data_IF_947911097218
#
_entry.id   IF_947911097218
#
_cell.length_a   1.000
_cell.length_b   1.000
_cell.length_c   1.000
_cell.angle_alpha   90.00
_cell.angle_beta   90.00
_cell.angle_gamma   90.00
#
_symmetry.space_group_name_H-M   'P 1'
#
loop_
_entity.id
_entity.type
_entity.pdbx_description
1 polymer ?
#
# COMPACT_ATOMS: atom_id res chain seq x y z
N UNK A 1 -31.85 18.55 -16.61
CA UNK A 1 -30.24 17.73 -16.29
C UNK A 1 -29.96 18.17 -15.09
N UNK A 2 -29.68 17.13 -14.24
CA UNK A 2 -29.41 17.59 -12.56
C UNK A 2 -27.71 17.07 -12.83
N UNK A 3 -26.63 18.16 -13.26
CA UNK A 3 -25.62 17.62 -12.77
C UNK A 3 -25.53 16.57 -11.42
N UNK A 4 -25.10 15.98 -11.27
CA UNK A 4 -24.67 15.17 -10.13
C UNK A 4 -23.51 15.97 -9.40
N UNK A 5 -23.45 16.66 -8.33
CA UNK A 5 -22.76 16.91 -7.99
C UNK A 5 -21.36 15.63 -7.76
N UNK A 6 -20.61 15.56 -8.50
CA UNK A 6 -19.56 14.17 -7.83
C UNK A 6 -19.34 14.59 -6.67
N UNK A 7 -19.83 14.10 -5.62
CA UNK A 7 -19.30 14.23 -3.98
C UNK A 7 -17.40 13.96 -3.96
N UNK A 8 -16.42 14.61 -3.50
CA UNK A 8 -15.30 14.46 -2.76
C UNK A 8 -14.84 13.15 -3.72
N UNK A 9 -13.70 13.56 -4.63
CA UNK A 9 -13.03 12.53 -5.76
C UNK A 9 -12.66 11.52 -4.84
N UNK A 10 -13.34 10.68 -4.05
CA UNK A 10 -12.05 9.71 -3.17
C UNK A 10 -10.76 9.46 -3.65
N UNK A 11 -10.43 9.12 -4.98
CA UNK A 11 -9.06 9.17 -5.55
C UNK A 11 -8.56 10.59 -5.46
N UNK A 12 -8.48 11.69 -5.36
CA UNK A 12 -7.93 12.74 -4.96
C UNK A 12 -7.70 12.69 -3.93
N UNK A 13 -8.45 12.30 -2.81
CA UNK A 13 -8.10 12.60 -1.08
C UNK A 13 -7.41 11.25 -0.58
N UNK A 14 -7.33 10.21 -1.63
CA UNK A 14 -6.66 9.18 -1.30
C UNK A 14 -4.99 8.88 -1.97
N UNK A 15 -4.90 9.90 -3.06
CA UNK A 15 -3.43 10.21 -3.45
C UNK A 15 -2.69 11.04 -3.00
N UNK A 16 -3.06 12.38 -2.42
CA UNK A 16 -3.10 13.55 -1.42
C UNK A 16 -2.25 12.52 -0.19
N UNK A 17 -3.47 11.65 0.59
CA UNK A 17 -3.26 11.27 1.38
C UNK A 17 -1.99 10.80 1.71
N UNK A 18 -1.99 9.54 0.74
CA UNK A 18 -1.22 8.67 0.35
C UNK A 18 0.42 9.13 -0.06
N UNK A 19 0.96 10.01 -0.55
CA UNK A 19 1.58 10.93 -0.82
C UNK A 19 2.38 11.62 0.55
N UNK A 20 1.43 12.48 0.91
CA UNK A 20 1.59 13.00 2.23
C UNK A 20 2.31 12.36 3.93
N UNK A 21 1.66 11.22 3.62
CA UNK A 21 1.90 9.97 4.42
C UNK A 21 3.29 9.50 4.18
N UNK A 22 3.51 9.10 3.06
CA UNK A 22 4.59 8.43 2.87
C UNK A 22 5.98 9.30 3.12
N UNK A 23 5.45 10.38 2.43
CA UNK A 23 6.89 11.28 2.48
C UNK A 23 7.20 11.71 4.25
N UNK A 24 5.70 11.68 4.95
CA UNK A 24 6.27 12.04 6.44
C UNK A 24 6.92 10.81 7.21
N UNK A 25 6.68 9.31 6.49
CA UNK A 25 7.49 8.36 6.83
C UNK A 25 8.56 8.25 6.74
N UNK A 26 9.26 8.60 5.27
CA UNK A 26 10.08 8.62 4.80
C UNK A 26 10.72 10.01 5.61
N UNK A 27 10.47 10.96 6.17
CA UNK A 27 11.21 11.66 7.04
C UNK A 27 11.04 11.32 7.96
N UNK A 28 10.50 10.85 8.71
CA UNK A 28 10.72 9.90 10.20
C UNK A 28 11.55 9.27 10.64
N UNK A 29 11.83 8.54 9.08
CA UNK A 29 12.83 7.03 9.14
C UNK A 29 14.34 8.14 8.87
N UNK A 30 14.25 9.35 8.10
CA UNK A 30 16.01 10.43 8.33
C UNK A 30 15.90 10.37 9.19
N UNK A 31 15.15 10.56 11.07
CA UNK A 31 15.36 11.45 11.76
C UNK A 31 15.83 10.28 12.49
N UNK A 32 15.34 9.07 12.65
CA UNK A 32 15.72 8.28 13.43
C UNK A 32 17.09 7.37 12.93
N UNK A 33 17.19 7.07 11.94
CA UNK A 33 18.42 6.17 11.31
C UNK A 33 19.76 7.13 11.09
N UNK A 34 20.41 6.83 12.51
CA UNK A 34 22.20 7.88 11.97
C UNK A 34 22.50 7.19 10.75
N UNK A 35 23.06 8.33 10.40
CA UNK A 35 24.03 8.20 8.85
C UNK A 35 25.03 7.39 8.83
N UNK A 36 24.57 5.79 8.34
CA UNK A 36 25.75 4.97 7.46
C UNK A 36 25.83 5.63 6.24
N UNK A 37 26.74 6.70 5.87
CA UNK A 37 26.70 6.99 4.34
C UNK A 37 27.52 5.59 3.21
N UNK A 38 26.60 5.29 2.93
CA UNK A 38 27.14 4.78 1.27
C UNK A 38 28.06 5.23 0.63
N UNK A 39 29.08 5.31 0.66
CA UNK A 39 29.86 6.48 -0.03
C UNK A 39 29.42 6.44 -1.90
N UNK A 40 29.45 7.43 -2.82
CA UNK A 40 29.11 8.21 -3.59
C UNK A 40 27.41 8.13 -3.89
N UNK A 41 26.51 8.00 -2.68
CA UNK A 41 25.44 7.99 -3.13
C UNK A 41 24.26 9.03 -2.46
N UNK A 42 23.72 9.79 -3.12
CA UNK A 42 23.05 10.96 -2.73
C UNK A 42 22.34 10.77 -1.36
N UNK A 43 22.15 11.30 -0.16
CA UNK A 43 21.49 11.29 1.06
C UNK A 43 20.13 11.14 0.73
N UNK A 44 19.24 11.56 0.18
CA UNK A 44 17.84 11.32 -0.41
C UNK A 44 17.70 9.96 -0.84
N UNK A 45 18.65 9.76 -1.70
CA UNK A 45 18.63 8.31 -2.17
C UNK A 45 18.74 7.26 -1.46
N UNK A 46 20.08 7.19 0.05
CA UNK A 46 20.30 6.21 0.75
C UNK A 46 19.13 6.61 1.84
N UNK A 47 18.73 7.35 2.06
CA UNK A 47 17.48 7.19 3.23
C UNK A 47 16.21 6.77 2.78
N UNK A 48 15.63 7.11 1.19
CA UNK A 48 15.10 6.33 1.04
C UNK A 48 14.86 5.23 0.85
N UNK A 49 16.24 4.36 0.15
CA UNK A 49 16.59 2.98 0.12
C UNK A 49 16.35 2.37 1.94
N UNK A 50 16.93 2.69 2.71
CA UNK A 50 16.26 2.09 4.16
C UNK A 50 15.09 2.46 4.57
N UNK A 51 14.41 3.48 4.01
CA UNK A 51 12.36 3.72 4.19
C UNK A 51 12.18 2.24 3.42
N UNK A 52 12.98 2.46 2.18
CA UNK A 52 11.86 1.22 1.39
C UNK A 52 12.16 -0.86 1.71
N UNK A 53 13.24 -0.74 2.55
CA UNK A 53 14.09 -1.58 3.09
C UNK A 53 13.03 -1.86 4.45
N UNK A 54 12.53 -1.22 5.27
CA UNK A 54 11.54 -1.23 6.15
C UNK A 54 9.68 -1.48 5.47
N UNK A 55 9.81 -1.59 4.21
CA UNK A 55 8.82 -2.24 3.51
C UNK A 55 9.08 -3.77 2.71
N UNK A 56 10.46 -4.65 3.47
CA UNK A 56 10.57 -5.50 2.89
C UNK A 56 11.09 -5.50 1.50
N UNK A 57 11.34 -4.58 1.16
CA UNK A 57 12.52 -4.42 -0.14
C UNK A 57 13.73 -4.33 -0.10
N UNK A 58 14.79 -5.49 -0.56
CA UNK A 58 16.03 -5.98 -0.01
C UNK A 58 16.38 -4.92 -1.02
N UNK A 59 18.05 -4.13 -0.82
CA UNK A 59 19.00 -3.65 -1.12
C UNK A 59 19.68 -4.63 -1.92
N UNK A 60 19.62 -4.43 -3.49
CA UNK A 60 20.11 -4.93 -4.49
C UNK A 60 21.91 -5.27 -4.04
N UNK A 61 22.73 -6.53 -4.65
CA UNK A 61 23.62 -7.11 -3.71
C UNK A 61 24.83 -6.42 -5.21
N UNK A 62 24.38 -6.07 -5.81
CA UNK A 62 25.14 -5.25 -6.94
C UNK A 62 25.59 -3.56 -5.85
N UNK A 63 25.12 -3.02 -5.22
CA UNK A 63 25.15 -2.31 -4.54
C UNK A 63 26.73 -2.70 -3.05
N UNK A 64 26.41 -3.84 -2.50
CA UNK A 64 27.30 -4.11 -1.23
C UNK A 64 28.26 -4.30 -1.94
N UNK A 65 29.01 -4.28 -3.30
CA UNK A 65 30.22 -4.25 -3.75
C UNK A 65 30.81 -2.97 -3.88
N UNK A 66 30.50 -2.01 -3.33
CA UNK A 66 31.05 -0.67 -4.01
C UNK A 66 30.78 0.10 -2.37
N UNK A 67 30.54 -0.39 -1.07
CA UNK A 67 30.88 -0.12 0.02
C UNK A 67 31.88 -0.50 0.85
N UNK A 68 32.92 0.35 1.34
CA UNK A 68 33.82 0.07 2.28
C UNK A 68 33.38 -0.33 3.82
N UNK A 69 32.12 -0.53 4.04
CA UNK A 69 31.38 -0.83 5.02
C UNK A 69 30.65 -2.42 4.37
N UNK A 70 31.41 -3.75 4.92
CA UNK A 70 30.36 -4.64 4.62
C UNK A 70 29.16 -4.15 5.04
N UNK A 71 27.82 -3.58 4.53
CA UNK A 71 26.66 -3.46 4.42
C UNK A 71 26.15 -4.96 3.81
N UNK A 72 26.19 -5.91 4.87
CA UNK A 72 25.58 -7.26 5.35
C UNK A 72 24.28 -6.70 4.85
N UNK A 73 23.57 -6.70 4.28
CA UNK A 73 22.22 -7.55 3.75
C UNK A 73 20.88 -7.81 4.98
N UNK A 74 20.45 -7.31 5.04
CA UNK A 74 19.58 -7.92 6.22
C UNK A 74 19.86 -7.36 7.38
N UNK A 75 21.05 -7.82 8.11
CA UNK A 75 21.24 -7.85 9.55
C UNK A 75 21.39 -6.81 10.59
N UNK A 76 21.20 -5.28 9.53
CA UNK A 76 20.51 -3.98 10.10
C UNK A 76 18.85 -3.69 10.87
N UNK A 77 18.73 -4.60 10.23
CA UNK A 77 17.14 -4.79 10.40
C UNK A 77 16.86 -5.85 11.39
N UNK A 78 17.62 -6.42 12.18
CA UNK A 78 17.94 -7.36 13.38
C UNK A 78 18.56 -6.73 14.24
N UNK A 79 19.38 -5.05 14.17
CA UNK A 79 19.41 -4.44 15.01
C UNK A 79 18.99 -3.00 14.71
N UNK A 80 18.39 -2.85 14.03
CA UNK A 80 17.18 -1.53 13.74
C UNK A 80 15.97 -2.03 14.82
N UNK A 81 15.49 -0.76 15.97
CA UNK A 81 14.37 -0.92 16.76
C UNK A 81 13.16 -1.18 15.78
N UNK A 82 12.28 -1.89 16.43
CA UNK A 82 11.28 -2.82 15.70
C UNK A 82 10.27 -1.57 15.79
N UNK A 83 10.51 -0.69 16.10
CA UNK A 83 9.08 0.17 15.92
C UNK A 83 9.70 1.40 14.82
N UNK A 84 10.83 1.12 14.23
CA UNK A 84 10.89 1.37 12.70
C UNK A 84 10.49 0.61 11.63
N UNK A 85 10.32 -0.39 11.95
CA UNK A 85 9.40 -0.74 11.01
C UNK A 85 8.06 -1.07 11.10
N UNK A 86 7.70 -0.33 12.19
CA UNK A 86 5.92 -0.15 12.22
C UNK A 86 5.71 1.18 11.66
N UNK A 87 6.78 2.37 11.29
CA UNK A 87 6.20 3.53 10.69
C UNK A 87 5.47 3.29 9.28
N UNK A 88 6.24 2.22 7.79
CA UNK A 88 4.98 1.98 6.72
C UNK A 88 3.75 1.71 7.24
N UNK A 89 3.52 1.14 8.52
CA UNK A 89 1.83 0.46 8.48
C UNK A 89 1.17 1.62 9.27
N UNK A 90 1.84 2.29 9.77
CA UNK A 90 1.12 3.60 10.61
C UNK A 90 0.48 4.50 9.35
N UNK A 91 1.79 5.12 8.70
CA UNK A 91 1.66 5.25 7.21
C UNK A 91 0.52 5.35 6.46
N UNK A 92 0.13 4.04 6.34
CA UNK A 92 -0.21 3.69 5.42
C UNK A 92 -1.96 3.21 6.32
N UNK A 93 -2.20 3.16 7.75
CA UNK A 93 -3.39 3.14 8.28
C UNK A 93 -3.79 4.69 8.48
N UNK A 94 -3.03 5.89 8.70
CA UNK A 94 -3.36 7.41 8.50
C UNK A 94 -4.14 7.51 7.41
N UNK A 95 -3.36 7.17 6.45
CA UNK A 95 -3.92 7.70 4.73
C UNK A 95 -5.44 6.86 4.50
N UNK A 96 -5.49 5.91 5.03
CA UNK A 96 -6.54 5.00 5.37
C UNK A 96 -8.00 5.71 5.59
N UNK A 97 -7.40 6.16 7.04
CA UNK A 97 -8.25 6.39 8.19
C UNK A 97 -8.72 7.87 7.30
N UNK A 98 -8.01 8.92 6.75
CA UNK A 98 -7.97 9.85 6.03
C UNK A 98 -8.77 10.13 5.22
N UNK A 99 -8.77 9.41 3.90
CA UNK A 99 -9.40 8.83 2.74
C UNK A 99 -10.94 8.56 3.44
N UNK A 100 -10.93 7.78 4.68
CA UNK A 100 -11.87 6.94 4.68
C UNK A 100 -13.36 7.79 5.67
N UNK A 101 -11.96 9.24 6.69
CA UNK A 101 -13.06 9.85 7.13
C UNK A 101 -13.75 10.98 5.91
N UNK A 102 -12.82 11.20 5.17
CA UNK A 102 -13.29 12.12 3.60
C UNK A 102 -14.65 12.00 2.81
N UNK A 103 -14.61 10.43 3.16
CA UNK A 103 -15.55 9.88 2.56
C UNK A 103 -17.38 9.74 3.09
N UNK A 104 -18.00 10.03 2.27
CA UNK A 104 -19.21 10.02 2.60
C UNK A 104 -20.17 9.03 3.27
N UNK A 105 -19.23 7.61 3.10
CA UNK A 105 -19.67 6.22 4.08
C UNK A 105 -20.11 5.95 4.66
N UNK A 106 -20.86 5.82 5.31
CA UNK A 106 -21.20 4.82 6.42
C UNK A 106 -21.38 3.71 6.50
N UNK A 107 -20.56 2.54 6.14
CA UNK A 107 -20.67 1.22 6.43
C UNK A 107 -19.45 0.70 6.61
N UNK A 108 -19.04 -0.13 7.48
CA UNK A 108 -17.46 -0.45 7.56
C UNK A 108 -16.96 -0.94 5.98
N UNK A 109 -17.54 -1.65 5.30
CA UNK A 109 -17.16 -2.32 4.11
C UNK A 109 -17.25 -1.25 3.46
N UNK A 110 -17.60 -0.10 3.30
CA UNK A 110 -17.84 1.42 2.17
C UNK A 110 -16.67 1.72 2.57
N UNK A 111 -16.11 1.73 4.02
CA UNK A 111 -14.78 2.74 4.53
C UNK A 111 -14.16 1.83 4.45
N UNK A 112 -14.04 0.90 4.33
CA UNK A 112 -12.79 -0.48 3.84
C UNK A 112 -11.98 -0.03 2.90
N UNK A 113 -13.66 -0.33 1.64
CA UNK A 113 -13.62 -0.22 0.21
C UNK A 113 -12.57 1.77 -0.21
N UNK A 114 -13.20 2.60 0.36
CA UNK A 114 -12.57 3.85 0.31
C UNK A 114 -10.97 3.70 0.75
N UNK A 115 -10.48 3.09 1.44
CA UNK A 115 -8.95 2.93 2.61
C UNK A 115 -8.07 2.08 1.55
N UNK A 116 -8.58 0.98 1.39
CA UNK A 116 -7.91 0.60 0.00
C UNK A 116 -7.43 1.32 -1.27
N UNK A 117 -8.42 2.23 -1.51
CA UNK A 117 -8.01 3.21 -2.51
C UNK A 117 -6.64 4.09 -2.18
N UNK A 118 -6.54 4.75 -0.69
CA UNK A 118 -5.41 4.85 -0.28
C UNK A 118 -4.38 3.85 -0.24
N UNK A 119 -4.65 2.67 0.12
CA UNK A 119 -3.82 1.26 -0.25
C UNK A 119 -2.96 1.15 -1.55
N UNK A 120 -3.63 1.13 -2.16
CA UNK A 120 -3.41 1.16 -4.09
C UNK A 120 -2.33 2.81 -4.14
N UNK A 121 -3.06 3.64 -3.68
CA UNK A 121 -2.30 4.81 -4.51
C UNK A 121 -0.75 5.11 -3.49
N UNK A 122 -0.86 4.15 -1.88
CA UNK A 122 0.37 4.52 -1.42
C UNK A 122 1.27 2.99 -1.98
N UNK A 123 0.85 1.90 -2.61
CA UNK A 123 1.63 1.17 -3.47
C UNK A 123 2.23 1.62 -4.57
N UNK A 124 1.56 2.88 -5.20
CA UNK A 124 2.06 3.15 -6.64
C UNK A 124 3.40 3.70 -6.25
N UNK A 125 3.09 4.50 -5.03
CA UNK A 125 3.90 5.79 -4.87
C UNK A 125 5.30 4.94 -4.24
N UNK A 126 5.05 4.25 -3.96
CA UNK A 126 6.17 2.78 -3.32
C UNK A 126 6.82 2.41 -4.57
N UNK A 127 6.14 1.64 -5.58
CA UNK A 127 6.59 1.43 -7.00
C UNK A 127 7.37 2.46 -7.73
N UNK A 128 6.96 3.55 -7.41
CA UNK A 128 7.51 4.74 -7.84
C UNK A 128 9.10 5.01 -7.37
N UNK A 129 8.89 4.80 -6.33
CA UNK A 129 10.28 5.05 -5.79
C UNK A 129 11.57 3.92 -5.75
N UNK A 130 10.77 2.73 -5.96
CA UNK A 130 11.61 2.01 -5.73
C UNK A 130 12.21 1.87 -7.69
N UNK A 131 11.48 2.13 -8.90
CA UNK A 131 12.35 2.22 -10.00
C UNK A 131 12.77 3.79 -10.03
N UNK A 132 12.36 4.97 -8.93
CA UNK A 132 13.61 6.31 -9.25
C UNK A 132 14.39 6.32 -8.59
N UNK A 133 14.27 5.37 -7.49
CA UNK A 133 16.22 5.27 -6.39
C UNK A 133 16.47 3.57 -6.73
N UNK A 134 16.02 3.19 -7.86
CA UNK A 134 17.07 1.84 -8.57
C UNK A 134 17.19 0.91 -7.53
N UNK A 135 16.96 0.62 -6.05
CA UNK A 135 17.31 -0.23 -4.94
C UNK A 135 17.42 -1.28 -5.44
N UNK A 136 16.74 -1.95 -6.53
CA UNK A 136 16.81 -2.97 -6.81
C UNK A 136 16.56 -2.93 -8.43
N UNK A 137 17.68 -3.29 -8.90
CA UNK A 137 17.98 -3.05 -10.75
C UNK A 137 17.21 -4.28 -11.76
N UNK A 138 17.02 -5.00 -11.23
CA UNK A 138 16.24 -6.12 -11.31
C UNK A 138 14.53 -5.84 -11.68
N UNK A 139 14.34 -5.59 -10.26
CA UNK A 139 12.91 -5.36 -10.24
C UNK A 139 12.40 -3.81 -10.82
N UNK A 140 13.23 -3.05 -10.71
CA UNK A 140 12.92 -1.57 -11.69
C UNK A 140 13.15 -2.02 -12.88
N UNK A 141 13.68 -2.85 -13.60
CA UNK A 141 13.42 -3.28 -14.75
C UNK A 141 12.36 -3.82 -15.62
N UNK A 142 12.23 -4.83 -14.49
CA UNK A 142 10.89 -5.71 -14.70
C UNK A 142 9.61 -4.69 -15.06
N UNK A 143 9.66 -3.26 -13.36
CA UNK A 143 8.33 -2.41 -13.21
C UNK A 143 8.14 -1.79 -14.40
N UNK A 144 9.02 -0.98 -15.53
CA UNK A 144 9.39 -0.19 -15.68
C UNK A 144 8.81 -1.08 -17.61
N UNK A 145 9.23 -2.19 -17.47
CA UNK A 145 8.67 -3.26 -18.96
C UNK A 145 7.17 -3.57 -18.38
N UNK A 146 6.76 -3.68 -17.01
CA UNK A 146 5.29 -3.92 -17.08
C UNK A 146 4.55 -2.95 -17.41
N UNK A 147 5.23 -1.28 -16.84
CA UNK A 147 4.42 -0.13 -17.20
C UNK A 147 4.40 0.38 -18.65
N UNK A 148 5.53 -0.13 -19.89
CA UNK A 148 5.23 0.49 -20.69
C UNK A 148 4.70 -0.60 -21.14
N UNK A 149 4.24 -1.75 -21.18
CA UNK A 149 3.67 -2.97 -21.40
C UNK A 149 1.60 -2.52 -21.48
N UNK A 150 1.30 -2.43 -19.95
CA UNK A 150 0.36 -1.54 -19.71
C UNK A 150 -0.02 -0.36 -20.05
N UNK A 151 1.09 0.48 -20.30
CA UNK A 151 0.70 1.94 -20.92
C UNK A 151 0.60 1.67 -22.32
N UNK A 152 1.25 0.74 -23.15
CA UNK A 152 0.94 0.67 -24.39
C UNK A 152 -0.85 0.07 -24.64
N UNK A 153 -0.64 -0.87 -23.75
CA UNK A 153 -2.42 -1.45 -24.11
C UNK A 153 -2.98 -0.52 -23.45
N UNK A 154 -3.05 0.58 -22.66
CA UNK A 154 -4.04 1.09 -22.36
C UNK A 154 -4.04 2.37 -23.80
N UNK A 155 -3.11 3.08 -24.36
CA UNK A 155 -3.00 3.54 -25.00
C UNK A 155 -4.03 3.40 -26.23
N UNK A 156 -3.37 1.85 -26.65
CA UNK A 156 -4.38 1.12 -27.62
C UNK A 156 -5.70 0.86 -27.56
N UNK A 157 -6.10 0.76 -26.00
CA UNK A 157 -7.65 0.32 -26.08
C UNK A 157 -7.91 1.54 -26.41
N UNK A 158 -7.61 2.82 -25.80
CA UNK A 158 -8.14 4.19 -25.96
C UNK A 158 -8.28 4.58 -27.17
N UNK A 159 -7.55 4.57 -28.12
CA UNK A 159 -7.42 5.03 -28.97
C UNK A 159 -8.30 3.75 -30.16
N UNK A 160 -8.37 2.48 -29.66
CA UNK A 160 -8.70 1.55 -30.56
C UNK A 160 -10.68 1.94 -29.74
N UNK A 161 -10.90 2.04 -29.14
CA UNK A 161 -12.37 2.96 -28.39
C UNK A 161 -12.70 4.01 -29.14
N UNK A 162 -12.11 4.74 -29.26
CA UNK A 162 -12.36 5.72 -30.03
C UNK A 162 -12.51 6.13 -31.38
N UNK A 163 -11.35 5.22 -31.72
CA UNK A 163 -11.50 5.11 -34.08
C UNK A 163 -12.97 3.92 -33.91
N UNK A 164 -12.94 3.00 -33.43
CA UNK A 164 -13.61 2.03 -33.83
C UNK A 164 -15.32 2.69 -33.22
N UNK A 165 -15.94 3.29 -32.56
CA UNK A 165 -16.74 3.84 -32.15
C UNK A 165 -17.47 2.54 -31.50
N UNK A 166 -16.68 1.52 -30.67
CA UNK A 166 -16.64 0.50 -29.97
C UNK A 166 -17.20 -0.52 -30.98
N UNK A 167 -16.86 -0.79 -32.24
CA UNK A 167 -16.81 -1.72 -33.20
C UNK A 167 -15.62 -3.06 -32.34
N UNK A 168 -15.56 -4.23 -32.04
CA UNK A 168 -14.85 -5.05 -31.55
C UNK A 168 -13.56 -5.54 -32.85
N UNK A 169 -12.44 -4.67 -33.05
CA UNK A 169 -10.99 -5.47 -33.58
C UNK A 169 -10.38 -6.39 -33.00
N UNK A 170 -10.52 -7.26 -33.59
CA UNK A 170 -9.75 -8.86 -33.54
C UNK A 170 -8.45 -8.65 -34.27
N UNK A 171 -7.57 -8.48 -33.39
CA UNK A 171 -6.03 -8.45 -33.93
C UNK A 171 -5.79 -9.63 -33.88
N UNK A 172 -5.02 -10.49 -35.13
CA UNK A 172 -4.31 -11.45 -34.98
C UNK A 172 -3.11 -11.64 -34.31
N UNK A 173 -2.93 -11.80 -33.10
CA UNK A 173 -1.91 -12.34 -32.41
C UNK A 173 -1.32 -14.22 -32.84
N UNK A 174 -0.28 -14.32 -33.19
CA UNK A 174 0.23 -15.55 -32.92
C UNK A 174 -0.30 -16.59 -31.77
N UNK A 175 -0.74 -17.62 -31.92
CA UNK A 175 -0.46 -18.32 -30.65
C UNK A 175 0.23 -18.62 -29.85
N UNK A 176 1.74 -18.45 -30.02
CA UNK A 176 2.95 -18.49 -29.89
C UNK A 176 3.49 -17.51 -28.99
N UNK A 177 3.08 -15.97 -29.65
CA UNK A 177 2.85 -14.69 -29.23
C UNK A 177 2.10 -14.59 -28.17
N UNK A 178 0.93 -15.29 -27.46
CA UNK A 178 -0.19 -15.38 -26.75
C UNK A 178 0.26 -16.46 -25.52
N UNK A 179 0.88 -17.31 -26.24
CA UNK A 179 1.77 -18.27 -24.79
C UNK A 179 2.84 -17.70 -24.19
N UNK A 180 3.73 -16.87 -24.80
CA UNK A 180 4.60 -16.48 -24.41
C UNK A 180 4.52 -15.20 -23.72
N UNK A 181 3.66 -14.22 -24.21
CA UNK A 181 3.00 -13.32 -23.03
C UNK A 181 2.30 -13.73 -22.06
N UNK A 182 1.45 -14.78 -21.82
CA UNK A 182 0.60 -15.21 -20.56
C UNK A 182 1.65 -15.63 -19.84
N UNK A 183 2.83 -16.96 -20.49
CA UNK A 183 3.49 -17.38 -19.22
C UNK A 183 4.49 -16.10 -18.84
N UNK A 184 4.87 -14.79 -19.30
CA UNK A 184 5.76 -13.99 -19.41
C UNK A 184 5.03 -13.06 -18.29
N UNK A 185 3.83 -13.02 -17.94
CA UNK A 185 2.65 -12.26 -17.12
C UNK A 185 2.93 -13.14 -16.15
N UNK A 186 2.47 -14.52 -16.17
CA UNK A 186 2.41 -15.40 -14.72
C UNK A 186 4.25 -15.44 -14.11
N UNK A 187 4.58 -16.15 -14.90
CA UNK A 187 5.79 -16.15 -14.01
C UNK A 187 6.43 -14.56 -13.39
N UNK A 188 6.39 -13.70 -14.44
CA UNK A 188 7.19 -12.31 -14.31
C UNK A 188 6.48 -12.09 -12.82
N UNK A 189 4.87 -11.82 -12.57
CA UNK A 189 4.18 -11.33 -11.87
C UNK A 189 4.27 -12.27 -10.03
N UNK A 190 4.54 -13.42 -10.46
CA UNK A 190 4.55 -14.23 -9.25
C UNK A 190 6.12 -13.82 -8.75
N UNK A 191 7.25 -13.72 -9.44
CA UNK A 191 8.91 -13.18 -9.50
C UNK A 191 8.33 -11.75 -8.47
N UNK A 192 7.70 -11.07 -9.16
CA UNK A 192 7.53 -9.91 -8.69
C UNK A 192 6.58 -9.63 -6.88
N UNK A 193 5.57 -10.75 -7.37
CA UNK A 193 4.84 -10.54 -6.09
C UNK A 193 5.84 -11.36 -4.75
N UNK A 194 6.40 -12.39 -5.09
CA UNK A 194 7.42 -12.83 -3.69
C UNK A 194 8.56 -11.62 -3.61
N UNK A 195 9.16 -11.04 -3.81
CA UNK A 195 9.46 -9.53 -3.91
C UNK A 195 8.83 -8.52 -2.83
N UNK A 196 7.56 -7.94 -3.64
CA UNK A 196 6.78 -7.22 -3.28
C UNK A 196 6.08 -7.48 -2.14
N UNK A 197 5.98 -8.79 -1.68
CA UNK A 197 4.52 -9.32 -0.78
C UNK A 197 4.19 -8.54 0.35
N UNK A 198 5.22 -8.30 1.42
CA UNK A 198 5.78 -7.38 2.64
C UNK A 198 4.64 -5.81 2.14
N UNK A 199 5.46 -5.27 1.47
CA UNK A 199 5.01 -4.07 0.89
C UNK A 199 3.40 -3.65 0.09
N UNK A 200 3.02 -5.18 -0.10
CA UNK A 200 1.60 -5.25 -0.52
C UNK A 200 0.76 -5.25 0.97
N UNK A 201 1.65 -6.16 1.84
CA UNK A 201 0.69 -6.39 3.03
C UNK A 201 0.55 -4.99 3.89
N UNK A 202 1.74 -4.72 3.67
CA UNK A 202 1.40 -2.92 4.62
C UNK A 202 0.46 -2.35 3.82
N UNK A 203 0.92 -1.93 2.50
CA UNK A 203 0.00 -0.91 2.30
C UNK A 203 -1.11 -1.19 2.42
N UNK A 204 -2.15 -2.54 2.16
CA UNK A 204 -3.30 -3.01 1.78
C UNK A 204 -4.14 -3.34 3.21
N UNK A 205 -3.02 -4.00 3.68
CA UNK A 205 -3.65 -4.17 5.45
C UNK A 205 -3.49 -3.04 6.20
N UNK A 206 -2.53 -2.03 6.15
CA UNK A 206 -2.70 -1.08 7.21
C UNK A 206 -4.15 -0.10 6.56
N UNK A 207 -4.01 0.32 5.60
CA UNK A 207 -5.42 0.86 4.71
C UNK A 207 -6.12 0.21 5.43
N UNK A 208 -6.46 -0.93 5.38
CA UNK A 208 -7.83 -1.49 5.36
C UNK A 208 -8.31 -1.95 7.48
N UNK A 209 -7.20 -1.61 7.74
CA UNK A 209 -7.12 -1.17 9.32
C UNK A 209 -7.86 -0.08 9.67
N UNK A 210 -7.44 1.04 8.70
CA UNK A 210 -7.56 2.53 9.65
C UNK A 210 -8.94 2.78 8.96
N UNK A 211 -9.44 2.00 7.41
CA UNK A 211 -10.96 2.09 7.16
C UNK A 211 -11.69 1.15 7.88
N UNK A 212 -11.64 0.27 8.25
CA UNK A 212 -11.94 -0.59 9.21
C UNK A 212 -12.56 0.31 10.84
N UNK A 213 -11.80 0.74 11.00
CA UNK A 213 -11.83 1.76 12.44
C UNK A 213 -12.62 2.97 12.02
N UNK A 214 -12.26 3.75 11.10
CA UNK A 214 -13.47 4.70 10.93
C UNK A 214 -14.80 3.99 10.12
N UNK A 215 -14.70 3.32 9.86
CA UNK A 215 -16.31 2.45 9.60
C UNK A 215 -16.66 2.32 11.00
N UNK A 216 -16.48 1.36 11.91
CA UNK A 216 -16.71 1.09 13.18
C UNK A 216 -17.68 2.90 13.98
N UNK A 217 -16.36 3.14 14.45
CA UNK A 217 -16.72 5.03 14.49
C UNK A 217 -17.90 5.57 13.98
N UNK A 218 -17.63 5.42 12.66
CA UNK A 218 -19.66 5.58 11.99
C UNK A 218 -20.73 4.98 12.98
N UNK A 219 -20.63 3.90 12.51
CA UNK A 219 -21.49 2.71 12.82
C UNK A 219 -21.33 2.62 13.98
N UNK A 220 -20.86 2.68 14.82
CA UNK A 220 -21.07 3.12 16.85
C UNK A 220 -21.52 4.25 17.19
N UNK A 221 -20.87 5.60 16.54
CA UNK A 221 -22.11 6.93 16.96
C UNK A 221 -23.38 6.68 16.24
N UNK A 222 -23.50 5.98 15.29
CA UNK A 222 -24.74 5.74 14.70
C UNK A 222 -26.24 5.53 15.30
N UNK A 223 -25.44 4.20 15.58
CA UNK A 223 -26.07 2.90 16.83
C UNK A 223 -26.56 3.48 18.05
N UNK A 224 -25.45 4.19 18.53
CA UNK A 224 -25.09 5.14 20.04
C UNK A 224 -26.60 5.87 19.74
N UNK A 225 -26.08 7.30 18.95
CA UNK A 225 -27.43 8.09 18.85
C UNK A 225 -28.78 7.74 18.69
N UNK A 226 -29.57 6.45 18.55
CA UNK A 226 -30.55 5.66 18.36
C UNK A 226 -30.95 5.47 19.85
N UNK A 227 -30.27 5.09 20.64
CA UNK A 227 -29.85 4.96 21.99
C UNK A 227 -30.19 5.44 22.90
N UNK A 228 -28.89 6.75 23.21
CA UNK A 228 -28.89 7.77 23.78
C UNK A 228 -28.42 8.73 22.97
N UNK A 229 -28.48 10.08 23.75
CA UNK A 229 -28.06 10.96 22.75
C UNK A 229 -27.25 12.18 23.67
N UNK A 230 -26.98 11.44 25.14
CA UNK A 230 -25.72 11.93 25.92
C UNK A 230 -24.08 11.29 25.79
N UNK A 231 -24.51 10.20 25.92
CA UNK A 231 -22.52 9.19 25.62
C UNK A 231 -23.81 8.22 24.42
N UNK A 232 -23.51 8.36 22.95
CA UNK A 232 -23.87 7.56 21.91
C UNK A 232 -22.73 7.25 21.64
N UNK A 233 -21.54 7.38 21.99
CA UNK A 233 -19.76 6.90 21.94
C UNK A 233 -19.98 5.44 22.38
N UNK A 234 -19.98 5.71 24.03
CA UNK A 234 -20.03 4.96 25.01
C UNK A 234 -21.37 3.82 24.07
N UNK A 235 -22.58 3.89 24.55
CA UNK A 235 -23.45 2.91 24.18
C UNK A 235 -23.44 2.49 22.47
N UNK A 236 -23.02 2.69 22.02
CA UNK A 236 -23.00 2.16 20.77
C UNK A 236 -21.83 1.30 20.70
N UNK A 237 -20.21 1.41 21.25
CA UNK A 237 -19.11 0.69 21.84
C UNK A 237 -20.04 -0.87 22.52
N UNK A 238 -20.95 -0.38 23.54
CA UNK A 238 -21.92 -1.52 24.51
C UNK A 238 -22.49 -2.05 23.38
N UNK A 239 -23.16 -1.67 22.75
CA UNK A 239 -23.91 -2.88 21.77
C UNK A 239 -23.21 -3.03 20.78
N UNK A 240 -22.02 -2.43 19.98
CA UNK A 240 -21.35 -3.24 19.10
C UNK A 240 -19.82 -4.79 19.54
N UNK A 241 -20.06 -4.51 21.01
CA UNK A 241 -19.24 -5.45 21.44
C UNK A 241 -20.06 -6.42 22.16
N UNK A 242 -20.85 -6.31 22.39
CA UNK A 242 -21.88 -6.94 23.18
C UNK A 242 -22.81 -8.23 21.76
N UNK A 243 -22.62 -7.63 20.57
CA UNK A 243 -23.56 -8.56 19.47
C UNK A 243 -22.23 -9.02 19.05
N UNK A 244 -20.79 -8.70 18.52
CA UNK A 244 -19.58 -9.29 17.80
C UNK A 244 -18.47 -9.44 18.91
N UNK A 245 -18.89 -9.93 20.25
CA UNK A 245 -17.94 -10.01 20.44
C UNK A 245 -16.91 -11.33 19.92
N UNK A 246 -17.34 -12.44 20.12
CA UNK A 246 -17.05 -13.78 19.49
C UNK A 246 -16.13 -13.26 18.28
N UNK A 247 -16.41 -12.36 16.97
CA UNK A 247 -16.43 -12.22 15.81
C UNK A 247 -14.89 -11.03 16.19
N UNK A 248 -14.80 -9.79 17.03
CA UNK A 248 -13.98 -9.10 17.50
C UNK A 248 -12.65 -9.68 18.34
N UNK A 249 -13.08 -10.54 19.12
CA UNK A 249 -12.04 -11.50 19.91
C UNK A 249 -11.09 -12.63 18.46
N UNK A 250 -12.04 -13.14 17.48
CA UNK A 250 -11.07 -14.08 16.45
C UNK A 250 -10.35 -13.27 15.70
N UNK A 251 -11.04 -12.00 15.10
CA UNK A 251 -10.02 -11.10 14.58
C UNK A 251 -8.94 -10.28 14.69
N UNK A 252 -9.24 -10.02 16.43
CA UNK A 252 -8.16 -9.68 17.64
C UNK A 252 -6.34 -10.58 17.50
N UNK A 253 -7.29 -12.21 17.63
CA UNK A 253 -6.78 -13.22 17.70
C UNK A 253 -5.79 -13.55 16.58
N UNK A 254 -6.27 -13.74 15.42
CA UNK A 254 -5.87 -13.46 14.14
C UNK A 254 -4.67 -12.83 13.44
N UNK A 255 -4.91 -11.00 14.19
CA UNK A 255 -4.35 -9.86 13.67
C UNK A 255 -3.29 -10.44 14.78
N UNK A 256 -3.10 -10.26 16.17
CA UNK A 256 -1.94 -11.19 16.72
C UNK A 256 -1.29 -11.75 16.48
N UNK A 257 -1.51 -13.10 16.03
CA UNK A 257 -0.88 -14.23 15.53
C UNK A 257 -0.12 -13.69 13.96
N UNK A 258 -0.77 -12.89 13.33
CA UNK A 258 -0.05 -12.25 12.44
C UNK A 258 0.97 -11.21 12.24
N UNK A 259 0.80 -10.35 13.84
CA UNK A 259 1.80 -9.54 13.84
C UNK A 259 2.85 -10.22 14.66
N UNK A 260 2.70 -11.99 15.52
CA UNK A 260 3.93 -11.88 15.95
C UNK A 260 4.51 -13.15 14.83
N UNK A 261 4.27 -13.45 13.62
CA UNK A 261 4.41 -13.89 12.45
C UNK A 261 5.42 -13.24 12.06
N UNK A 262 5.03 -11.60 11.85
CA UNK A 262 5.85 -10.85 10.94
C UNK A 262 6.93 -10.32 11.82
N UNK A 263 6.49 -10.09 13.29
CA UNK A 263 8.12 -9.72 14.05
C UNK A 263 8.83 -10.54 14.99
N UNK A 264 8.72 -11.83 13.71
CA UNK A 264 9.71 -13.02 14.64
C UNK A 264 9.24 -13.31 16.27
N UNK A 265 8.03 -13.34 16.87
CA UNK A 265 8.21 -13.06 18.36
C UNK A 265 7.74 -14.47 18.07
N UNK A 266 7.86 -15.30 17.64
CA UNK A 266 7.56 -17.32 17.57
C UNK A 266 8.36 -17.59 16.87
#
# INVERSE_FOLDING_TARGET
MRVQNTGPKTEYYALFSAGVVFAAGWAISIILIEEGSINSVPQWKSTLWYFLTNHGIPLSTAYNTQSSIEVSSPLLATEEPSFVRAIPVVATAVAGVYTSHKGSSRGIKNATSNALTAGSAYFLIALLAIVLTDIQPELSSLLLIGALIAGAAWLGSSFFGSFTRGIPIIGVASVGTIFALGFILIAGSAAIISVLWELIAISYVGAAVGGAAVGAEKAVRRRGKRKDTDTPRLAGVKMLVKENLTEIVVVVSVAVLLYAAITGAV
#
